data_IF_308450427289
#
_entry.id   IF_308450427289
#
_cell.length_a   1.000
_cell.length_b   1.000
_cell.length_c   1.000
_cell.angle_alpha   90.00
_cell.angle_beta   90.00
_cell.angle_gamma   90.00
#
_symmetry.space_group_name_H-M   'P 1'
#
loop_
_entity.id
_entity.type
_entity.pdbx_description
1 polymer ?
#
# COMPACT_ATOMS: atom_id res chain seq x y z
N UNK A 1 39.09 -64.49 20.68
CA UNK A 1 38.04 -65.08 21.40
C UNK A 1 37.56 -63.63 21.91
N UNK A 2 37.33 -62.71 21.74
CA UNK A 2 35.80 -62.75 21.38
C UNK A 2 34.87 -62.06 22.70
N UNK A 3 33.78 -61.17 22.28
CA UNK A 3 33.01 -60.63 23.44
C UNK A 3 32.95 -59.45 24.31
N UNK A 4 32.91 -58.18 23.96
CA UNK A 4 33.09 -57.25 24.44
C UNK A 4 32.26 -55.53 24.18
N UNK A 5 32.37 -55.61 22.69
CA UNK A 5 32.10 -54.78 22.39
C UNK A 5 30.42 -54.13 21.71
N UNK A 6 29.90 -55.21 21.97
CA UNK A 6 27.78 -55.17 21.81
C UNK A 6 27.37 -54.46 22.83
N UNK A 7 27.59 -53.85 24.07
CA UNK A 7 27.19 -52.56 24.50
C UNK A 7 26.89 -51.83 24.10
N UNK A 8 27.74 -50.93 23.07
CA UNK A 8 27.47 -49.74 22.65
C UNK A 8 26.25 -49.58 21.62
N UNK A 9 25.77 -50.30 21.29
CA UNK A 9 24.74 -49.75 19.92
C UNK A 9 23.36 -49.40 21.12
N UNK A 10 22.85 -49.35 21.81
CA UNK A 10 22.37 -48.61 22.84
C UNK A 10 21.60 -46.94 22.54
N UNK A 11 23.08 -46.46 21.30
CA UNK A 11 22.57 -44.93 21.49
C UNK A 11 21.80 -44.93 20.27
N UNK A 12 19.89 -45.05 20.87
CA UNK A 12 18.93 -44.39 19.61
C UNK A 12 19.31 -42.82 19.56
N UNK A 13 19.46 -42.88 18.12
CA UNK A 13 19.55 -41.21 17.77
C UNK A 13 18.01 -40.65 17.75
N UNK A 14 17.87 -39.47 18.26
CA UNK A 14 16.70 -39.05 18.12
C UNK A 14 16.09 -38.96 16.84
N UNK A 15 15.22 -39.97 16.00
CA UNK A 15 14.58 -39.71 14.66
C UNK A 15 13.68 -38.52 14.62
N UNK A 16 14.02 -37.51 14.51
CA UNK A 16 13.53 -36.05 14.76
C UNK A 16 12.85 -36.50 13.29
N UNK A 17 11.64 -36.35 13.46
CA UNK A 17 10.35 -36.43 12.49
C UNK A 17 10.57 -35.16 11.30
N UNK A 18 10.52 -35.39 10.31
CA UNK A 18 10.37 -34.63 9.26
C UNK A 18 9.25 -33.26 9.69
N UNK A 19 7.95 -34.02 10.23
CA UNK A 19 6.95 -33.21 11.00
C UNK A 19 7.66 -32.24 12.18
N UNK A 20 8.34 -32.75 12.68
CA UNK A 20 9.27 -31.64 13.90
C UNK A 20 10.12 -30.38 13.38
N UNK A 21 10.51 -31.07 12.47
CA UNK A 21 11.44 -29.78 11.73
C UNK A 21 10.86 -28.80 11.08
N UNK A 22 9.36 -29.04 10.13
CA UNK A 22 8.34 -28.10 9.59
C UNK A 22 7.62 -27.39 10.93
N UNK A 23 7.59 -28.12 12.37
CA UNK A 23 6.84 -27.44 13.46
C UNK A 23 8.02 -26.10 13.76
N UNK A 24 9.50 -26.82 13.78
CA UNK A 24 10.25 -25.96 14.58
C UNK A 24 10.59 -24.84 13.48
N UNK A 25 10.47 -24.65 12.36
CA UNK A 25 10.60 -23.95 11.23
C UNK A 25 9.21 -22.92 11.69
N UNK A 26 7.99 -23.29 12.00
CA UNK A 26 7.07 -22.39 12.31
C UNK A 26 7.33 -21.36 13.59
N UNK A 27 7.96 -22.04 14.42
CA UNK A 27 8.49 -21.70 15.57
C UNK A 27 9.62 -20.57 15.43
N UNK A 28 9.68 -20.65 14.51
CA UNK A 28 11.00 -19.36 13.75
C UNK A 28 10.12 -18.25 13.91
N UNK A 29 10.28 -17.07 14.87
CA UNK A 29 9.74 -16.12 14.78
C UNK A 29 9.82 -15.03 13.85
N UNK A 30 10.42 -15.37 12.99
CA UNK A 30 10.74 -14.49 11.64
C UNK A 30 10.09 -15.48 10.40
N UNK A 31 9.93 -15.92 10.57
CA UNK A 31 9.10 -17.21 9.42
C UNK A 31 7.56 -16.77 9.85
N UNK A 32 7.43 -17.05 10.64
CA UNK A 32 5.61 -16.57 11.32
C UNK A 32 5.31 -15.21 11.00
N UNK A 33 6.10 -14.32 11.62
CA UNK A 33 6.15 -13.08 10.47
C UNK A 33 5.93 -12.71 9.46
N UNK A 34 6.81 -13.27 8.58
CA UNK A 34 6.84 -13.69 7.11
C UNK A 34 5.68 -13.83 6.52
N UNK A 35 5.12 -14.71 7.77
CA UNK A 35 4.17 -15.18 6.69
C UNK A 35 2.36 -15.20 7.21
N UNK A 36 2.47 -14.43 8.18
CA UNK A 36 0.99 -13.38 8.56
C UNK A 36 0.91 -12.07 7.49
N UNK A 37 2.04 -11.42 7.27
CA UNK A 37 2.12 -10.69 6.15
C UNK A 37 2.02 -10.98 4.42
N UNK A 38 2.26 -12.05 4.53
CA UNK A 38 2.26 -12.39 3.38
C UNK A 38 1.25 -12.59 2.54
N UNK A 39 -0.07 -12.82 2.98
CA UNK A 39 -1.34 -12.89 2.19
C UNK A 39 -1.98 -11.12 2.01
N UNK A 40 -1.70 -10.29 2.81
CA UNK A 40 -1.86 -8.78 2.71
C UNK A 40 -0.43 -8.26 1.18
N UNK A 41 0.83 -8.48 1.70
CA UNK A 41 1.20 -8.37 0.41
C UNK A 41 1.09 -8.60 -0.38
N UNK A 42 0.31 -10.00 -1.24
CA UNK A 42 -0.09 -10.84 -2.11
C UNK A 42 -1.08 -9.87 -2.77
N UNK A 43 -2.12 -9.33 -1.75
CA UNK A 43 -3.25 -8.64 -2.34
C UNK A 43 -2.41 -7.62 -2.71
N UNK A 44 -1.68 -6.80 -2.33
CA UNK A 44 -1.16 -5.35 -2.27
C UNK A 44 -0.09 -5.37 -4.03
N UNK A 45 0.56 -6.14 -4.18
CA UNK A 45 1.23 -6.38 -5.34
C UNK A 45 0.03 -6.92 -6.19
N UNK A 46 -0.67 -7.68 -6.09
CA UNK A 46 -1.86 -7.86 -7.32
C UNK A 46 -2.24 -7.05 -7.32
N UNK A 47 -3.09 -6.26 -6.90
CA UNK A 47 -4.20 -4.80 -6.65
C UNK A 47 -4.19 -3.45 -6.96
N UNK A 48 -2.20 -3.41 -6.50
CA UNK A 48 -1.76 -2.12 -6.63
C UNK A 48 -0.58 -2.22 -7.57
N UNK A 49 0.44 -3.19 -7.05
CA UNK A 49 1.73 -3.04 -8.00
C UNK A 49 1.46 -3.34 -9.04
N UNK A 50 0.79 -4.68 -9.54
CA UNK A 50 0.67 -5.18 -10.89
C UNK A 50 -0.50 -3.58 -11.92
N UNK A 51 -1.37 -3.72 -11.47
CA UNK A 51 -1.99 -2.19 -12.87
C UNK A 51 -1.21 -1.40 -12.44
N UNK A 52 -0.25 -0.77 -11.59
CA UNK A 52 0.25 0.56 -11.47
C UNK A 52 1.62 0.11 -12.73
N UNK A 53 2.21 -0.71 -13.15
CA UNK A 53 3.33 -1.59 -13.41
C UNK A 53 3.04 -1.32 -15.25
N UNK A 54 1.32 -1.88 -15.10
CA UNK A 54 0.64 -2.03 -16.88
C UNK A 54 0.82 -0.74 -16.63
N UNK A 55 -0.07 0.22 -15.90
CA UNK A 55 -0.30 2.03 -16.12
C UNK A 55 1.23 2.38 -16.74
N UNK A 56 2.58 2.37 -16.12
CA UNK A 56 3.42 2.59 -16.55
C UNK A 56 3.92 2.33 -18.05
N UNK A 57 3.40 0.70 -18.40
CA UNK A 57 4.20 -0.26 -20.10
C UNK A 57 3.39 0.54 -20.27
N UNK A 58 2.11 0.99 -20.53
CA UNK A 58 1.23 1.45 -21.42
C UNK A 58 1.08 3.36 -21.49
N UNK A 59 1.77 3.70 -20.43
CA UNK A 59 2.00 5.14 -21.28
C UNK A 59 3.69 5.34 -21.86
N UNK A 60 4.30 4.19 -21.88
CA UNK A 60 5.38 4.00 -23.01
C UNK A 60 5.06 3.19 -24.28
N UNK A 61 3.76 3.25 -24.16
CA UNK A 61 3.49 2.39 -25.60
C UNK A 61 2.32 3.34 -25.75
N UNK A 62 1.96 3.70 -27.77
CA UNK A 62 1.36 3.83 -28.22
C UNK A 62 -0.52 3.03 -28.39
N UNK A 63 -0.96 2.73 -27.03
CA UNK A 63 -2.07 1.68 -26.39
C UNK A 63 -3.26 2.66 -26.71
N UNK A 64 -3.91 2.33 -27.99
CA UNK A 64 -5.01 2.92 -28.21
C UNK A 64 -6.13 1.28 -28.44
N UNK A 65 -7.44 1.59 -27.67
CA UNK A 65 -8.38 0.94 -27.96
C UNK A 65 -8.79 0.57 -29.40
N UNK A 66 -8.20 -0.90 -29.99
CA UNK A 66 -8.81 -1.12 -30.82
C UNK A 66 -7.26 -1.27 -32.57
N UNK A 67 -6.42 -0.93 -31.55
CA UNK A 67 -5.04 -1.26 -32.69
C UNK A 67 -3.90 -1.77 -32.02
N UNK A 68 -3.13 -2.59 -32.38
CA UNK A 68 -2.12 -3.49 -31.89
C UNK A 68 -0.95 -2.25 -31.19
N UNK A 69 -1.03 -2.01 -30.23
CA UNK A 69 -0.19 -0.67 -29.32
C UNK A 69 1.43 -1.00 -30.08
N UNK A 70 1.79 -0.20 -30.54
CA UNK A 70 3.40 -0.14 -30.51
C UNK A 70 3.70 0.51 -29.42
N UNK A 71 5.47 -0.07 -28.92
CA UNK A 71 6.34 0.78 -28.11
C UNK A 71 6.68 2.18 -28.43
N UNK A 72 6.83 3.06 -28.01
CA UNK A 72 7.39 4.11 -28.59
C UNK A 72 7.99 5.23 -27.33
N UNK A 73 8.53 4.29 -26.52
CA UNK A 73 9.04 4.37 -25.23
C UNK A 73 8.63 6.40 -25.08
N UNK A 74 9.24 7.15 -25.10
CA UNK A 74 9.58 8.56 -24.42
C UNK A 74 8.44 9.74 -25.14
N UNK A 75 8.05 9.31 -26.43
CA UNK A 75 7.14 10.25 -27.49
C UNK A 75 6.04 10.57 -26.61
N UNK A 76 5.44 9.95 -26.05
CA UNK A 76 3.81 10.39 -25.42
C UNK A 76 4.14 11.32 -24.55
N UNK A 77 5.48 11.23 -23.98
CA UNK A 77 5.80 12.25 -22.81
C UNK A 77 6.43 13.56 -23.66
N UNK A 78 7.10 13.62 -24.57
CA UNK A 78 7.35 14.68 -25.18
C UNK A 78 6.06 15.52 -25.57
N UNK A 79 5.72 14.54 -26.43
CA UNK A 79 3.79 15.28 -27.08
C UNK A 79 3.13 16.19 -26.01
N UNK A 80 3.01 15.27 -24.88
CA UNK A 80 2.27 16.00 -23.58
C UNK A 80 3.15 17.40 -23.15
N UNK A 81 4.24 17.94 -23.14
CA UNK A 81 5.28 18.82 -22.80
C UNK A 81 5.35 19.97 -24.51
N UNK A 82 4.96 19.65 -25.03
CA UNK A 82 4.60 20.65 -26.06
C UNK A 82 2.97 21.29 -26.01
N UNK A 83 1.91 20.30 -25.20
CA UNK A 83 1.01 20.63 -25.17
C UNK A 83 0.90 21.67 -24.02
N UNK A 84 -0.29 22.66 -24.53
CA UNK A 84 -0.60 23.95 -23.78
C UNK A 84 -1.79 23.33 -23.00
N UNK A 85 -2.95 23.02 -23.22
CA UNK A 85 -3.65 22.48 -22.60
C UNK A 85 -3.13 21.58 -21.17
N UNK A 86 -2.39 20.92 -21.49
CA UNK A 86 -1.11 19.81 -20.35
C UNK A 86 -0.85 20.74 -19.38
N UNK A 87 0.07 22.17 -20.09
CA UNK A 87 0.30 23.35 -18.84
C UNK A 87 -0.65 24.04 -17.95
N UNK A 88 -1.68 24.39 -18.95
CA UNK A 88 -3.03 24.76 -18.29
C UNK A 88 -3.17 23.97 -17.01
N UNK A 89 -3.96 22.80 -17.45
CA UNK A 89 -4.35 21.80 -16.34
C UNK A 89 -3.35 21.72 -15.36
N UNK A 90 -1.78 21.08 -15.50
CA UNK A 90 -1.08 21.04 -14.41
C UNK A 90 -1.25 22.42 -13.71
N UNK A 91 -1.32 23.65 -14.16
CA UNK A 91 -0.91 24.83 -13.64
C UNK A 91 -2.05 24.79 -12.24
N UNK A 92 -3.44 24.53 -13.36
CA UNK A 92 -4.71 24.70 -12.46
C UNK A 92 -4.90 23.70 -11.17
N UNK A 93 -4.35 22.37 -11.63
CA UNK A 93 -4.28 20.99 -10.63
C UNK A 93 -3.56 21.41 -9.43
N UNK A 94 -2.24 21.86 -9.29
CA UNK A 94 -1.01 22.62 -8.61
C UNK A 94 -1.86 23.30 -7.47
N UNK A 95 -2.48 24.49 -8.18
CA UNK A 95 -2.76 25.90 -7.68
C UNK A 95 -4.00 25.26 -7.13
N UNK A 96 -5.17 24.50 -7.09
CA UNK A 96 -6.40 23.89 -6.59
C UNK A 96 -5.22 23.15 -5.46
N UNK A 97 -4.90 22.28 -5.81
CA UNK A 97 -4.47 21.41 -4.49
C UNK A 97 -3.70 21.91 -3.09
N UNK A 98 -2.57 22.84 -4.11
CA UNK A 98 -1.70 23.98 -3.09
C UNK A 98 -2.48 24.85 -1.63
N UNK A 99 -3.46 25.57 -2.44
CA UNK A 99 -4.79 25.90 -1.82
C UNK A 99 -5.46 25.95 -0.92
N UNK A 100 -6.33 24.53 -1.64
CA UNK A 100 -7.05 23.35 -1.08
C UNK A 100 -5.93 22.64 0.56
N UNK A 101 -4.74 22.19 -0.21
CA UNK A 101 -3.99 21.47 1.22
C UNK A 101 -3.42 22.69 2.28
N UNK A 102 -3.51 23.82 2.46
CA UNK A 102 -2.69 24.68 2.86
C UNK A 102 -4.26 25.24 3.87
N UNK A 103 -5.19 25.45 3.09
CA UNK A 103 -6.56 25.87 3.96
C UNK A 103 -7.03 24.52 4.62
N UNK A 104 -6.90 23.70 4.49
CA UNK A 104 -7.30 22.18 5.28
C UNK A 104 -6.71 21.95 6.13
N UNK A 105 -5.46 21.94 6.19
CA UNK A 105 -4.15 22.12 7.67
C UNK A 105 -4.07 23.17 8.19
N UNK A 106 -3.98 24.70 7.50
CA UNK A 106 -4.23 25.57 8.44
C UNK A 106 -6.09 25.37 9.68
N UNK A 107 -7.17 25.33 8.92
CA UNK A 107 -8.12 24.94 9.74
C UNK A 107 -8.42 23.75 10.48
N UNK A 108 -7.77 22.35 9.92
CA UNK A 108 -7.60 21.22 10.65
C UNK A 108 -6.42 21.72 11.96
N UNK A 109 -5.80 22.42 12.19
CA UNK A 109 -4.68 22.15 13.09
C UNK A 109 -5.48 23.77 14.02
N UNK A 110 -5.81 24.15 13.57
CA UNK A 110 -7.12 25.75 14.15
C UNK A 110 -8.08 24.73 15.01
N UNK A 111 -8.42 23.84 14.75
CA UNK A 111 -9.51 23.29 15.36
C UNK A 111 -8.89 22.31 16.14
N UNK A 112 -8.12 21.58 16.17
CA UNK A 112 -7.27 20.43 17.03
C UNK A 112 -6.89 21.47 18.32
N UNK A 113 -5.92 22.44 17.76
CA UNK A 113 -6.29 23.28 19.24
C UNK A 113 -7.19 24.08 19.70
N UNK A 114 -8.28 24.73 19.33
CA UNK A 114 -9.59 24.83 19.63
C UNK A 114 -9.99 23.90 20.71
N UNK A 115 -9.67 22.24 20.19
CA UNK A 115 -11.04 20.93 20.64
C UNK A 115 -9.87 21.03 22.05
N UNK A 116 -8.60 21.15 22.25
CA UNK A 116 -7.68 21.10 22.98
C UNK A 116 -7.75 21.68 24.56
N UNK A 117 -8.31 22.88 24.54
CA UNK A 117 -8.94 23.26 25.38
C UNK A 117 -10.44 22.42 25.83
N UNK A 118 -10.67 23.03 27.26
CA UNK A 118 -11.81 22.80 27.40
C UNK A 118 -13.02 23.35 27.71
N UNK A 119 -13.27 23.11 26.47
CA UNK A 119 -14.82 23.29 26.01
C UNK A 119 -16.13 22.57 25.87
N UNK A 120 -17.21 22.93 26.09
CA UNK A 120 -18.89 22.43 26.86
C UNK A 120 -19.00 21.93 25.51
N UNK A 121 -18.70 22.42 24.20
CA UNK A 121 -19.24 21.95 23.02
C UNK A 121 -18.24 21.30 21.99
N UNK A 122 -17.03 20.54 22.66
CA UNK A 122 -16.13 19.64 22.45
C UNK A 122 -16.67 18.37 21.93
N UNK A 123 -18.00 17.91 22.17
CA UNK A 123 -18.34 16.60 21.77
C UNK A 123 -19.31 16.23 20.53
N UNK A 124 -20.16 17.96 20.34
CA UNK A 124 -20.61 18.04 18.76
C UNK A 124 -19.90 18.63 17.88
N UNK A 125 -18.66 19.33 18.08
CA UNK A 125 -17.42 19.72 17.20
C UNK A 125 -16.61 18.27 16.96
N UNK A 126 -16.47 17.51 17.90
CA UNK A 126 -15.84 16.11 17.17
C UNK A 126 -16.77 15.53 16.01
N UNK A 127 -18.24 15.29 16.47
CA UNK A 127 -19.24 14.91 15.53
C UNK A 127 -18.95 15.69 14.36
N UNK A 128 -18.93 16.69 14.59
CA UNK A 128 -18.90 17.76 13.00
C UNK A 128 -18.42 17.29 12.00
N UNK A 129 -16.77 17.17 12.39
CA UNK A 129 -15.46 17.03 11.80
C UNK A 129 -15.67 15.77 10.60
N UNK A 130 -16.25 14.80 11.70
CA UNK A 130 -16.22 13.62 11.27
C UNK A 130 -17.26 13.25 10.12
N UNK A 131 -18.55 14.08 10.03
CA UNK A 131 -19.15 14.17 8.95
C UNK A 131 -19.17 14.46 7.91
N UNK A 132 -18.32 14.63 7.49
CA UNK A 132 -17.79 14.82 5.73
C UNK A 132 -17.46 13.69 5.78
N UNK A 133 -16.55 13.02 5.86
CA UNK A 133 -15.67 11.89 6.15
C UNK A 133 -16.69 10.43 5.79
N UNK A 134 -17.87 10.07 6.11
CA UNK A 134 -19.33 9.38 6.24
C UNK A 134 -19.74 9.84 5.11
N UNK A 135 -19.53 11.03 4.42
CA UNK A 135 -20.85 11.63 3.00
C UNK A 135 -20.07 10.92 2.02
N UNK A 136 -20.85 10.40 1.46
CA UNK A 136 -20.09 9.67 -0.03
C UNK A 136 -20.06 10.56 -0.54
N UNK A 137 -18.66 11.11 -1.46
CA UNK A 137 -18.01 12.36 -1.99
C UNK A 137 -19.75 13.01 -3.27
N UNK A 138 -20.01 11.04 -4.15
CA UNK A 138 -21.21 11.19 -4.99
C UNK A 138 -22.26 12.32 -4.73
N UNK A 139 -22.35 11.91 -3.20
CA UNK A 139 -23.76 12.87 -2.90
C UNK A 139 -23.93 14.58 -2.52
N UNK A 140 -22.39 15.06 -2.54
CA UNK A 140 -21.60 16.36 -2.24
C UNK A 140 -21.44 16.80 -3.55
N UNK A 141 -21.68 16.64 -4.67
CA UNK A 141 -21.59 17.39 -5.86
C UNK A 141 -22.69 17.20 -7.05
N UNK A 142 -23.60 16.50 -6.83
CA UNK A 142 -24.84 16.58 -7.38
C UNK A 142 -25.66 18.24 -6.59
#
# INVERSE_FOLDING_TARGET
MAVGDRILEGAGAPRVGALERVRTWWEQEHVFGYGLILPALLLLVCLVAYPFGMAIYFSLSDYWVGSPGSFVGLDNYRALLGNEVFHQTLRNSFVFTSIAVVLKTVLGVWLALLLARNLRLKRLLRGAVLLPWVIPTALSTL
#
